data_IF_061214099131
#
_entry.id   IF_061214099131
#
_cell.length_a   1.000
_cell.length_b   1.000
_cell.length_c   1.000
_cell.angle_alpha   90.00
_cell.angle_beta   90.00
_cell.angle_gamma   90.00
#
_symmetry.space_group_name_H-M   'P 1'
#
loop_
_entity.id
_entity.type
_entity.pdbx_description
1 polymer ?
#
# COMPACT_ATOMS: atom_id res chain seq x y z
N UNK A 1 -71.10 45.46 35.53
CA UNK A 1 -69.65 45.78 35.32
C UNK A 1 -69.15 44.31 35.01
N UNK A 2 -68.93 43.69 34.06
CA UNK A 2 -68.79 42.47 33.48
C UNK A 2 -67.17 42.10 33.41
N UNK A 3 -66.59 41.33 34.25
CA UNK A 3 -65.16 41.26 33.65
C UNK A 3 -65.24 40.03 33.00
N UNK A 4 -64.31 40.10 31.70
CA UNK A 4 -63.82 39.03 30.75
C UNK A 4 -63.01 38.05 31.16
N UNK A 5 -62.70 36.75 31.69
CA UNK A 5 -61.58 36.28 32.08
C UNK A 5 -61.01 35.94 30.70
N UNK A 6 -59.74 36.05 30.71
CA UNK A 6 -59.34 35.43 29.11
C UNK A 6 -58.37 34.19 29.51
N UNK A 7 -58.95 33.43 29.31
CA UNK A 7 -57.88 32.21 29.34
C UNK A 7 -56.98 32.01 28.23
N UNK A 8 -55.74 32.14 28.52
CA UNK A 8 -54.79 31.77 27.48
C UNK A 8 -54.27 29.60 27.43
N UNK A 9 -54.77 29.26 26.79
CA UNK A 9 -54.05 27.73 26.36
C UNK A 9 -52.82 27.69 25.88
N UNK A 10 -51.77 27.33 26.59
CA UNK A 10 -50.54 27.84 26.24
C UNK A 10 -50.41 26.14 26.05
N UNK A 11 -50.25 25.69 24.43
CA UNK A 11 -50.28 24.28 23.96
C UNK A 11 -48.43 23.96 24.22
N UNK A 12 -47.32 23.07 24.80
CA UNK A 12 -46.77 22.68 24.40
C UNK A 12 -45.80 22.31 23.34
N UNK A 13 -45.36 22.82 21.93
CA UNK A 13 -45.00 22.17 21.29
C UNK A 13 -44.14 21.12 21.78
N UNK A 14 -44.41 20.50 21.22
CA UNK A 14 -43.41 18.99 21.29
C UNK A 14 -42.24 19.41 19.98
N UNK A 15 -41.51 19.72 20.24
CA UNK A 15 -40.43 19.50 19.11
C UNK A 15 -39.76 17.79 19.19
N UNK A 16 -40.34 17.02 18.22
CA UNK A 16 -40.09 15.64 18.28
C UNK A 16 -38.24 15.53 17.63
N UNK A 17 -37.63 16.01 18.06
CA UNK A 17 -35.87 15.56 17.36
C UNK A 17 -36.34 13.55 17.05
N UNK A 18 -36.53 14.23 15.80
CA UNK A 18 -36.29 12.62 14.94
C UNK A 18 -35.16 12.27 15.11
N UNK A 19 -34.03 11.40 15.65
CA UNK A 19 -32.47 10.85 15.84
C UNK A 19 -32.97 10.13 14.57
N UNK A 20 -32.54 10.78 12.81
CA UNK A 20 -32.50 10.10 11.74
C UNK A 20 -31.24 9.43 12.47
N UNK A 21 -31.27 8.27 12.75
CA UNK A 21 -30.00 7.25 12.64
C UNK A 21 -29.55 7.23 11.02
N UNK A 22 -28.73 8.06 10.81
CA UNK A 22 -28.34 7.58 9.16
C UNK A 22 -27.58 6.25 9.16
N UNK A 23 -27.93 5.66 8.27
CA UNK A 23 -27.10 4.44 8.27
C UNK A 23 -25.89 4.07 7.91
N UNK A 24 -24.92 3.49 8.86
CA UNK A 24 -23.52 3.59 8.96
C UNK A 24 -23.59 3.65 7.14
N UNK A 25 -22.54 3.81 6.88
CA UNK A 25 -21.67 3.99 5.17
C UNK A 25 -21.12 2.71 5.03
N UNK A 26 -21.48 2.18 4.31
CA UNK A 26 -21.13 0.96 3.48
C UNK A 26 -19.26 0.48 3.81
N UNK A 27 -18.97 2.05 3.73
CA UNK A 27 -17.43 1.99 3.88
C UNK A 27 -17.16 1.91 5.31
N UNK A 28 -17.67 1.77 6.08
CA UNK A 28 -17.38 1.82 7.66
C UNK A 28 -17.19 0.72 8.14
N UNK A 29 -18.53 -0.56 7.02
CA UNK A 29 -18.62 -1.72 7.54
C UNK A 29 -17.73 -2.31 6.86
N UNK A 30 -17.11 -2.39 6.12
CA UNK A 30 -16.25 -3.04 4.77
C UNK A 30 -15.35 -4.07 5.67
N UNK A 31 -14.43 -3.27 6.77
CA UNK A 31 -13.20 -3.96 7.07
C UNK A 31 -14.41 -5.45 8.07
N UNK A 32 -15.45 -5.56 8.54
CA UNK A 32 -16.30 -5.91 9.47
C UNK A 32 -16.86 -7.31 8.79
N UNK A 33 -17.46 -6.72 7.26
CA UNK A 33 -17.85 -8.12 6.26
C UNK A 33 -17.10 -9.12 5.76
N UNK A 34 -17.48 -9.96 5.38
CA UNK A 34 -17.11 -10.78 4.41
C UNK A 34 -17.09 -10.66 3.29
N UNK A 35 -15.82 -11.11 2.92
CA UNK A 35 -14.87 -10.76 1.83
C UNK A 35 -15.12 -12.07 0.73
N UNK A 36 -15.36 -11.81 -0.56
CA UNK A 36 -16.07 -12.49 -1.50
C UNK A 36 -14.04 -13.02 -2.42
N UNK A 37 -13.20 -12.90 -2.12
CA UNK A 37 -11.78 -12.91 -2.59
C UNK A 37 -10.77 -14.03 -1.57
N UNK A 38 -10.30 -14.75 -2.20
CA UNK A 38 -8.91 -15.19 -1.16
C UNK A 38 -7.88 -14.83 -1.10
N UNK A 39 -7.44 -14.55 0.29
CA UNK A 39 -6.08 -13.69 0.36
C UNK A 39 -4.60 -14.27 0.44
N UNK A 40 -3.72 -13.99 -0.09
CA UNK A 40 -2.61 -14.62 -0.44
C UNK A 40 -0.98 -13.50 0.02
N UNK A 41 -0.28 -13.94 0.20
CA UNK A 41 1.19 -13.63 0.79
C UNK A 41 2.12 -14.21 0.52
N UNK A 42 2.98 -13.63 -0.79
CA UNK A 42 4.23 -13.78 -0.81
C UNK A 42 5.11 -13.01 -0.19
N UNK A 43 6.23 -13.72 -0.08
CA UNK A 43 7.11 -13.35 1.08
C UNK A 43 8.60 -13.48 1.39
N UNK A 44 10.04 -13.44 1.63
CA UNK A 44 10.98 -13.03 1.84
C UNK A 44 11.06 -15.01 2.84
N UNK A 45 10.35 -15.13 3.59
CA UNK A 45 10.62 -16.62 4.20
C UNK A 45 10.77 -17.56 3.56
N UNK A 46 11.38 -18.67 4.22
CA UNK A 46 12.69 -20.11 4.37
C UNK A 46 10.99 -20.78 3.78
N UNK A 47 11.33 -21.91 2.34
CA UNK A 47 10.12 -22.89 2.08
C UNK A 47 10.19 -23.79 3.35
N UNK A 48 11.19 -24.09 3.55
CA UNK A 48 11.69 -24.98 5.17
C UNK A 48 11.38 -24.10 6.73
N UNK A 49 10.07 -24.58 7.14
CA UNK A 49 9.20 -23.73 7.97
C UNK A 49 10.77 -24.37 9.67
N UNK A 50 11.53 -24.70 9.29
CA UNK A 50 12.65 -25.09 10.25
C UNK A 50 14.08 -23.76 10.50
N UNK A 51 13.87 -23.38 9.12
CA UNK A 51 14.74 -22.32 8.83
C UNK A 51 14.37 -21.26 9.03
N UNK A 52 15.58 -20.50 9.98
CA UNK A 52 15.57 -19.23 10.07
C UNK A 52 16.20 -18.19 9.16
N UNK A 53 16.39 -18.39 8.32
CA UNK A 53 17.39 -18.05 6.77
C UNK A 53 15.51 -16.80 6.27
N UNK A 54 15.33 -16.28 6.38
CA UNK A 54 13.87 -15.71 6.21
C UNK A 54 14.08 -14.34 5.25
N UNK A 55 15.51 -13.77 4.98
CA UNK A 55 15.69 -12.86 4.04
C UNK A 55 16.32 -12.95 2.85
N UNK A 56 16.48 -12.04 2.10
CA UNK A 56 17.47 -12.30 0.66
C UNK A 56 18.34 -11.11 0.65
N UNK A 57 19.40 -11.19 0.47
CA UNK A 57 20.74 -10.36 0.45
C UNK A 57 20.96 -10.12 -1.00
N UNK A 58 20.03 -9.46 -1.94
CA UNK A 58 21.09 -8.87 -2.90
C UNK A 58 22.26 -7.98 -3.13
N UNK A 59 23.41 -8.57 -3.92
CA UNK A 59 24.79 -8.49 -4.10
C UNK A 59 24.29 -7.03 -5.40
N UNK A 60 25.45 -6.57 -5.72
CA UNK A 60 25.43 -5.64 -6.84
C UNK A 60 25.17 -5.91 -8.18
N UNK A 61 23.75 -5.12 -8.40
CA UNK A 61 23.37 -6.22 -10.04
C UNK A 61 22.26 -7.01 -9.92
N UNK A 62 22.31 -7.82 -8.60
CA UNK A 62 21.04 -8.29 -8.58
C UNK A 62 19.39 -7.99 -8.57
N UNK A 63 18.88 -8.94 -9.08
CA UNK A 63 17.80 -8.47 -8.86
C UNK A 63 16.64 -9.46 -8.24
N UNK A 64 15.97 -9.48 -7.29
CA UNK A 64 14.76 -10.23 -6.35
C UNK A 64 13.71 -10.40 -7.02
N UNK A 65 13.01 -11.05 -6.92
CA UNK A 65 11.79 -11.58 -7.65
C UNK A 65 10.68 -11.33 -5.94
N UNK A 66 9.88 -10.48 -5.98
CA UNK A 66 9.75 -10.02 -4.53
C UNK A 66 8.44 -11.07 -4.53
N UNK A 67 7.36 -10.58 -5.48
CA UNK A 67 6.33 -11.90 -5.79
C UNK A 67 6.26 -12.38 -7.79
N UNK A 68 5.64 -12.87 -7.96
CA UNK A 68 5.20 -13.72 -9.29
C UNK A 68 4.05 -14.10 -9.43
N UNK A 69 2.86 -13.62 -9.57
CA UNK A 69 1.25 -13.63 -9.05
C UNK A 69 0.49 -13.70 -10.41
N UNK A 70 -0.29 -14.90 -10.46
CA UNK A 70 -1.16 -14.79 -11.72
C UNK A 70 -2.73 -14.58 -10.97
N UNK A 71 -3.21 -13.75 -11.74
CA UNK A 71 -4.40 -12.82 -11.58
C UNK A 71 -5.64 -13.70 -12.39
N UNK A 72 -6.95 -13.52 -12.25
CA UNK A 72 -7.05 -11.81 -11.78
C UNK A 72 -6.68 -11.32 -10.15
N UNK A 73 -6.40 -10.42 -9.70
CA UNK A 73 -6.04 -9.80 -8.61
C UNK A 73 -5.44 -8.62 -8.07
N UNK A 74 -5.53 -8.21 -6.73
CA UNK A 74 -5.41 -7.13 -6.23
C UNK A 74 -4.29 -7.40 -5.57
N UNK A 75 -2.66 -6.46 -5.49
CA UNK A 75 -1.64 -6.57 -4.42
C UNK A 75 -2.14 -5.36 -4.03
N UNK A 76 -2.75 -5.31 -2.11
CA UNK A 76 -3.11 -4.44 -1.24
C UNK A 76 -2.25 -4.55 -0.37
N UNK A 77 -1.19 -4.74 -0.10
CA UNK A 77 0.18 -3.99 0.62
C UNK A 77 1.61 -4.58 0.16
N UNK A 78 2.70 -3.80 0.35
CA UNK A 78 3.54 -4.03 -0.15
C UNK A 78 4.27 -3.72 1.43
N UNK A 79 4.60 -4.87 2.42
CA UNK A 79 5.78 -4.58 3.53
C UNK A 79 7.52 -4.96 2.80
N UNK A 80 8.00 -3.82 3.50
CA UNK A 80 9.57 -4.21 3.67
C UNK A 80 10.43 -3.76 4.60
N UNK A 81 11.55 -4.23 5.12
CA UNK A 81 12.59 -3.91 5.96
C UNK A 81 13.84 -3.66 5.29
N UNK A 82 14.58 -3.14 5.21
CA UNK A 82 16.21 -3.27 4.66
C UNK A 82 17.28 -2.84 5.56
N UNK A 83 17.91 -3.45 6.00
CA UNK A 83 19.27 -2.52 6.51
C UNK A 83 20.31 -2.53 5.53
N UNK A 84 20.87 -1.52 4.75
CA UNK A 84 22.02 -1.54 4.24
C UNK A 84 22.87 -0.53 4.68
N UNK A 85 24.25 -0.92 4.74
CA UNK A 85 25.62 0.11 5.16
C UNK A 85 25.59 0.76 3.44
N UNK A 86 25.33 1.00 2.61
CA UNK A 86 25.84 1.93 1.56
C UNK A 86 24.86 3.42 1.90
N UNK A 87 25.42 4.51 1.97
CA UNK A 87 25.17 5.98 2.10
C UNK A 87 23.66 5.93 0.94
N UNK A 88 22.97 6.63 1.12
CA UNK A 88 21.63 6.55 0.35
C UNK A 88 21.13 5.08 -0.62
N UNK A 89 21.14 4.16 0.30
CA UNK A 89 20.25 2.99 -0.22
C UNK A 89 19.35 3.20 -1.00
N UNK A 90 18.49 3.65 0.11
CA UNK A 90 17.20 3.88 -0.54
C UNK A 90 16.97 4.29 -1.98
N UNK A 91 17.66 5.01 -2.68
CA UNK A 91 17.88 5.33 -4.14
C UNK A 91 18.96 4.29 -5.10
N UNK A 92 19.30 3.91 -4.22
CA UNK A 92 20.13 2.87 -4.90
C UNK A 92 19.60 1.52 -5.26
N UNK A 93 18.14 0.91 -4.47
CA UNK A 93 16.77 -0.01 -4.87
C UNK A 93 16.26 0.01 -5.53
N UNK A 94 16.18 -0.55 -6.57
CA UNK A 94 15.09 -0.30 -7.53
C UNK A 94 14.19 -1.31 -7.30
N UNK A 95 12.82 -0.55 -7.09
CA UNK A 95 11.60 -1.11 -7.11
C UNK A 95 10.79 -1.26 -8.86
N UNK A 96 10.67 -2.43 -9.26
CA UNK A 96 9.88 -2.50 -10.23
C UNK A 96 8.67 -3.68 -10.24
N UNK A 97 7.52 -3.02 -10.96
CA UNK A 97 6.23 -3.71 -10.95
C UNK A 97 5.55 -3.76 -12.70
N UNK A 98 5.68 -4.97 -12.94
CA UNK A 98 5.16 -5.46 -14.44
C UNK A 98 3.92 -5.70 -13.99
N UNK A 99 2.76 -5.28 -14.93
CA UNK A 99 1.67 -6.02 -14.94
C UNK A 99 1.45 -6.66 -16.28
N UNK A 100 0.73 -7.67 -16.89
CA UNK A 100 -0.32 -8.62 -17.44
C UNK A 100 0.84 -9.33 -18.29
N UNK A 101 2.13 -9.23 -18.22
CA UNK A 101 3.46 -10.14 -18.87
C UNK A 101 3.90 -8.78 -19.78
N UNK A 102 4.08 -7.49 -19.61
CA UNK A 102 4.70 -6.60 -20.34
C UNK A 102 5.80 -6.60 -19.82
N UNK A 103 7.02 -6.26 -21.15
CA UNK A 103 8.31 -6.37 -20.68
C UNK A 103 8.65 -5.00 -20.36
N UNK A 104 7.91 -3.57 -19.96
CA UNK A 104 8.07 -3.11 -19.54
C UNK A 104 7.67 -2.31 -18.38
N UNK A 105 8.55 -2.12 -17.27
CA UNK A 105 7.61 -1.85 -15.99
C UNK A 105 6.63 -0.25 -15.95
N UNK A 106 5.83 -1.16 -15.25
CA UNK A 106 4.63 0.38 -15.16
C UNK A 106 5.23 1.13 -13.68
N UNK A 107 5.60 0.89 -12.78
CA UNK A 107 6.05 1.29 -11.70
C UNK A 107 7.59 0.77 -11.99
N UNK A 108 8.34 2.14 -12.18
CA UNK A 108 10.17 1.82 -11.51
C UNK A 108 10.77 2.96 -11.20
N UNK A 109 11.08 3.00 -9.95
CA UNK A 109 11.34 4.20 -8.99
C UNK A 109 11.97 3.46 -7.86
N UNK A 110 13.15 4.28 -7.58
CA UNK A 110 14.00 3.73 -5.96
C UNK A 110 12.81 3.60 -4.88
N UNK A 111 13.40 2.87 -4.09
CA UNK A 111 12.96 2.45 -3.41
C UNK A 111 12.17 3.42 -2.09
N UNK A 112 12.62 3.85 -1.72
CA UNK A 112 12.99 5.61 -1.27
C UNK A 112 12.01 6.43 -1.30
N UNK A 113 11.95 6.61 -2.81
CA UNK A 113 10.70 7.54 -3.55
C UNK A 113 9.59 7.18 -3.72
N UNK A 114 9.09 5.81 -3.70
CA UNK A 114 8.04 5.16 -4.25
C UNK A 114 7.57 4.91 -2.71
N UNK A 115 8.57 4.83 -1.56
CA UNK A 115 7.82 5.32 -0.01
C UNK A 115 7.36 6.63 0.48
N UNK A 116 7.71 7.71 -0.56
CA UNK A 116 7.61 8.93 -0.38
C UNK A 116 8.61 9.44 0.66
N UNK A 117 9.85 8.69 0.67
CA UNK A 117 10.93 9.79 1.28
C UNK A 117 12.06 9.78 0.10
N UNK A 118 12.21 10.84 -0.59
CA UNK A 118 12.96 11.13 -1.58
C UNK A 118 14.37 10.85 -1.00
N UNK A 119 15.70 11.73 -2.21
CA UNK A 119 16.87 12.21 -1.76
C UNK A 119 17.49 10.89 -1.02
N UNK A 120 17.34 9.78 -1.00
CA UNK A 120 18.56 8.41 -0.77
C UNK A 120 18.24 8.43 1.01
N UNK A 121 17.41 9.58 1.61
CA UNK A 121 17.39 9.38 2.95
C UNK A 121 16.30 8.53 3.70
N UNK A 122 16.72 7.86 4.65
CA UNK A 122 15.80 7.16 5.94
C UNK A 122 14.70 8.33 6.81
N UNK A 123 13.72 8.18 6.62
CA UNK A 123 12.95 8.89 7.47
C UNK A 123 11.44 8.26 7.96
N UNK A 124 11.10 8.31 9.04
CA UNK A 124 9.72 7.84 9.37
C UNK A 124 8.97 9.23 8.34
N UNK A 125 7.31 8.41 7.81
CA UNK A 125 6.60 8.96 7.46
C UNK A 125 5.24 8.79 7.72
N UNK A 126 4.04 9.23 8.15
CA UNK A 126 2.75 8.82 8.18
C UNK A 126 1.85 9.32 7.29
N UNK A 127 1.15 8.87 6.23
CA UNK A 127 0.70 9.32 5.28
C UNK A 127 -1.13 7.78 5.19
N UNK A 128 -2.07 8.51 4.44
CA UNK A 128 -2.92 7.30 4.13
C UNK A 128 -2.19 5.94 3.24
N UNK A 129 -1.14 6.70 2.35
CA UNK A 129 -1.27 5.34 1.25
C UNK A 129 0.42 5.01 1.29
N UNK A 130 1.48 5.84 2.73
CA UNK A 130 2.54 4.76 2.88
C UNK A 130 3.31 5.10 4.29
N UNK A 131 3.25 4.51 4.72
CA UNK A 131 4.33 4.05 6.26
C UNK A 131 5.21 4.20 6.16
N UNK A 132 6.24 4.71 6.74
CA UNK A 132 7.77 4.40 6.93
C UNK A 132 8.13 4.39 8.77
N UNK A 133 8.15 3.04 9.38
CA UNK A 133 8.63 3.22 10.68
C UNK A 133 10.14 3.09 10.86
N UNK A 134 10.75 2.77 12.04
CA UNK A 134 11.72 2.27 12.60
C UNK A 134 13.01 2.55 11.87
N UNK A 135 13.02 4.53 11.90
CA UNK A 135 13.67 5.58 11.52
C UNK A 135 13.81 5.37 9.63
N UNK A 136 13.24 4.84 9.17
CA UNK A 136 12.85 4.83 8.07
C UNK A 136 13.29 3.52 7.32
N UNK A 137 13.67 2.56 8.33
CA UNK A 137 13.93 1.10 7.52
C UNK A 137 12.82 0.11 7.46
N UNK A 138 11.58 0.41 7.92
CA UNK A 138 10.43 -0.19 7.49
C UNK A 138 9.49 0.56 6.51
N UNK A 139 9.08 -0.01 5.70
CA UNK A 139 8.29 0.80 5.01
C UNK A 139 7.43 -0.41 4.41
N UNK A 140 6.01 1.05 4.64
CA UNK A 140 4.24 0.17 3.73
C UNK A 140 3.80 0.51 3.18
N UNK A 141 3.32 0.17 1.76
CA UNK A 141 2.02 0.85 1.04
C UNK A 141 1.17 -0.14 0.88
N UNK A 142 0.00 0.93 0.70
CA UNK A 142 -1.40 0.70 1.07
C UNK A 142 -1.92 0.77 -0.30
N UNK A 143 -1.15 0.94 -1.47
CA UNK A 143 -1.43 1.61 -2.80
C UNK A 143 -1.80 0.08 -3.73
N UNK A 144 -3.39 0.42 -3.43
CA UNK A 144 -4.17 -0.78 -4.81
C UNK A 144 -3.05 -1.21 -5.69
N UNK A 145 -2.90 -2.32 -6.71
CA UNK A 145 -2.65 -2.60 -7.54
C UNK A 145 -3.03 -3.41 -8.17
N UNK A 146 -4.38 -3.08 -8.68
CA UNK A 146 -4.62 -4.25 -9.59
C UNK A 146 -3.88 -4.98 -10.95
N UNK A 147 -4.67 -6.53 -11.33
CA UNK A 147 -3.99 -6.58 -12.20
C UNK A 147 -5.00 -7.72 -12.76
N UNK A 148 -4.88 -8.25 -14.06
CA UNK A 148 -5.88 -9.12 -14.71
C UNK A 148 -5.46 -10.34 -15.22
N UNK A 149 -4.43 -10.35 -15.65
CA UNK A 149 -3.54 -11.96 -15.84
C UNK A 149 -2.30 -12.14 -14.99
N UNK A 150 -1.48 -10.83 -14.78
CA UNK A 150 -0.28 -10.99 -13.85
C UNK A 150 0.64 -10.06 -14.13
N UNK A 151 1.17 -10.43 -12.31
CA UNK A 151 2.12 -9.24 -11.66
C UNK A 151 3.46 -9.78 -10.68
N UNK A 152 4.15 -8.77 -11.40
CA UNK A 152 6.10 -9.45 -11.12
C UNK A 152 6.14 -8.40 -10.53
N UNK A 153 6.55 -8.44 -9.00
CA UNK A 153 7.27 -7.20 -8.80
C UNK A 153 8.77 -7.81 -8.04
N UNK A 154 9.63 -6.76 -8.62
CA UNK A 154 11.34 -6.64 -8.25
C UNK A 154 11.72 -5.63 -7.69
N UNK A 155 12.77 -5.53 -6.79
CA UNK A 155 14.25 -4.99 -6.35
C UNK A 155 15.62 -5.31 -6.94
N UNK A 156 15.86 -4.14 -7.80
CA UNK A 156 17.72 -4.45 -8.04
C UNK A 156 18.41 -3.84 -7.22
N UNK A 157 19.39 -4.22 -6.43
CA UNK A 157 20.39 -3.99 -6.04
C UNK A 157 21.48 -2.70 -7.23
N UNK A 158 21.26 -1.54 -7.33
CA UNK A 158 21.87 -0.44 -8.20
C UNK A 158 22.87 -0.08 -7.75
N UNK A 159 23.09 -0.66 -6.26
CA UNK A 159 24.58 0.21 -5.54
C UNK A 159 25.49 -1.24 -5.98
N UNK A 160 27.02 -0.26 -5.21
CA UNK A 160 27.77 -0.80 -4.84
C UNK A 160 28.78 -2.06 -3.72
N UNK A 161 27.28 -1.88 -2.75
CA UNK A 161 27.75 -3.18 -1.59
C UNK A 161 26.15 -4.40 -1.62
N UNK A 162 26.62 -5.28 -1.45
CA UNK A 162 26.12 -6.65 -0.94
C UNK A 162 24.73 -5.80 0.24
N UNK A 163 23.65 -5.57 0.10
CA UNK A 163 22.31 -5.39 1.48
C UNK A 163 22.28 -6.59 2.19
N UNK A 164 22.44 -6.81 3.09
CA UNK A 164 22.69 -7.35 4.18
C UNK A 164 21.03 -8.35 4.68
N UNK A 165 19.80 -7.59 4.57
CA UNK A 165 18.96 -7.91 4.98
C UNK A 165 18.15 -6.99 4.20
N UNK A 166 16.92 -7.83 3.58
CA UNK A 166 15.49 -7.29 3.10
C UNK A 166 14.71 -8.30 2.88
N UNK A 167 13.86 -8.26 4.30
CA UNK A 167 12.98 -8.65 4.18
C UNK A 167 11.50 -8.15 3.79
N UNK A 168 10.65 -8.83 3.26
CA UNK A 168 9.00 -8.42 2.80
C UNK A 168 8.01 -9.39 3.15
N UNK A 169 6.92 -8.50 2.69
CA UNK A 169 5.31 -8.96 2.36
C UNK A 169 5.03 -8.16 1.30
N UNK A 170 4.59 -9.25 0.41
CA UNK A 170 3.38 -8.32 -0.56
C UNK A 170 2.29 -9.41 -0.32
N UNK A 171 1.40 -8.44 0.05
CA UNK A 171 -0.16 -9.12 0.36
C UNK A 171 -1.27 -9.02 -0.82
N UNK A 172 -1.80 -9.92 -0.98
CA UNK A 172 -2.90 -9.52 -2.65
C UNK A 172 -3.91 -10.48 -2.04
N UNK A 173 -4.88 -10.07 -2.98
CA UNK A 173 -6.71 -10.81 -2.69
C UNK A 173 -6.81 -11.65 -4.71
N UNK A 174 -6.78 -12.40 -4.74
CA UNK A 174 -7.64 -13.27 -5.83
C UNK A 174 -8.87 -12.66 -5.77
N UNK A 175 -9.11 -12.36 -7.23
CA UNK A 175 -10.66 -12.00 -7.34
C UNK A 175 -11.06 -12.60 -8.57
N UNK A 176 -12.28 -13.25 -8.69
CA UNK A 176 -13.15 -13.08 -10.01
C UNK A 176 -13.08 -12.69 -10.82
N UNK A 177 -12.97 -11.38 -11.02
CA UNK A 177 -12.59 -10.67 -12.05
C UNK A 177 -12.93 -9.20 -11.79
N UNK A 178 -12.14 -8.44 -12.20
CA UNK A 178 -12.15 -6.67 -12.28
C UNK A 178 -12.86 -6.26 -13.10
N UNK A 179 -13.32 -5.25 -12.21
CA UNK A 179 -14.27 -4.30 -13.04
C UNK A 179 -13.58 -3.60 -13.94
N UNK A 180 -13.77 -3.59 -15.90
CA UNK A 180 -13.44 -3.58 -17.09
C UNK A 180 -13.04 -2.26 -17.40
N UNK A 181 -13.25 -1.07 -16.58
CA UNK A 181 -12.93 0.14 -16.11
C UNK A 181 -11.43 0.99 -15.13
N UNK A 182 -11.16 -0.59 -14.44
CA UNK A 182 -10.20 -0.64 -13.27
C UNK A 182 -8.97 0.09 -14.04
N UNK A 183 -8.09 1.03 -13.07
CA UNK A 183 -7.09 1.52 -13.44
C UNK A 183 -5.73 0.66 -13.19
N UNK A 184 -4.83 1.11 -13.76
CA UNK A 184 -3.44 0.68 -13.00
C UNK A 184 -2.59 1.55 -12.55
N UNK A 185 -1.95 0.79 -11.35
CA UNK A 185 -0.88 2.32 -10.54
C UNK A 185 0.43 2.32 -11.52
N UNK A 186 0.50 3.48 -11.74
CA UNK A 186 1.87 3.92 -12.29
C UNK A 186 2.72 4.91 -11.63
N UNK A 187 3.99 4.12 -11.46
CA UNK A 187 4.94 5.92 -10.94
C UNK A 187 6.48 5.60 -11.72
N UNK A 188 6.37 6.30 -12.14
CA UNK A 188 8.17 6.53 -12.46
C UNK A 188 8.83 7.87 -11.79
N UNK A 189 9.99 7.43 -11.49
CA UNK A 189 11.27 8.32 -11.07
C UNK A 189 11.93 9.10 -12.05
N UNK A 190 12.09 10.40 -11.98
CA UNK A 190 12.76 10.60 -13.29
C UNK A 190 13.88 11.79 -12.61
N UNK A 191 15.24 12.27 -12.83
CA UNK A 191 16.06 12.73 -12.49
C UNK A 191 16.50 13.51 -13.44
N UNK A 192 16.87 15.16 -12.83
CA UNK A 192 17.39 15.47 -14.68
C UNK A 192 18.70 16.54 -13.56
N UNK A 193 19.69 16.65 -13.99
CA UNK A 193 20.62 17.56 -13.47
C UNK A 193 21.56 18.52 -14.87
N UNK A 194 21.55 19.81 -15.17
CA UNK A 194 20.80 20.97 -14.13
C UNK A 194 19.50 20.36 -14.38
N UNK A 195 18.78 21.01 -13.38
CA UNK A 195 16.93 21.27 -14.01
C UNK A 195 16.99 22.26 -14.53
N UNK A 196 16.29 22.05 -15.68
CA UNK A 196 15.52 23.08 -16.60
C UNK A 196 14.44 24.01 -16.08
#
# INVERSE_FOLDING_TARGET
>A
MTRYCLLFLVYPLLLGFAQTTEPLAADDLDLALPKDYAAFRASSNNANPASNDDCKRPIPGETVVLADLTGPGVISHIWITIAAKEYGWPRLLRLRVYYDGSGTPSIDAPVGDFFGVGLGQERNLNSQMVRNSSSGRSRNSYWPMPFRKSVRVTITNEGRLRVPNLYYHVDWRKVKQLPPDILYLHARYRQELPTK
#
